data_IF_440383034583
#
_entry.id   IF_440383034583
#
_cell.length_a   1.000
_cell.length_b   1.000
_cell.length_c   1.000
_cell.angle_alpha   90.00
_cell.angle_beta   90.00
_cell.angle_gamma   90.00
#
_symmetry.space_group_name_H-M   'P 1'
#
loop_
_entity.id
_entity.type
_entity.pdbx_description
1 polymer ?
#
# COMPACT_ATOMS: atom_id res chain seq x y z
N UNK A 1 -48.21 -16.02 69.03
CA UNK A 1 -47.20 -15.29 68.76
C UNK A 1 -46.27 -16.45 68.11
N UNK A 2 -46.19 -16.39 66.80
CA UNK A 2 -45.59 -17.29 65.49
C UNK A 2 -44.48 -16.53 64.90
N UNK A 3 -43.25 -17.42 65.12
CA UNK A 3 -41.83 -17.17 64.82
C UNK A 3 -41.48 -17.95 63.62
N UNK A 4 -41.62 -17.15 62.66
CA UNK A 4 -41.34 -17.41 60.84
C UNK A 4 -39.56 -17.66 61.09
N UNK A 5 -39.40 -18.53 60.61
CA UNK A 5 -37.48 -19.06 60.61
C UNK A 5 -37.59 -19.13 58.91
N UNK A 6 -36.86 -17.42 58.96
CA UNK A 6 -36.14 -16.99 57.36
C UNK A 6 -35.59 -18.26 57.30
N UNK A 7 -35.67 -19.37 56.40
CA UNK A 7 -34.26 -20.42 55.47
C UNK A 7 -33.10 -19.39 54.74
N UNK A 8 -32.29 -18.56 54.90
CA UNK A 8 -31.52 -18.40 53.49
C UNK A 8 -31.13 -19.87 53.22
N UNK A 9 -31.22 -19.56 52.14
CA UNK A 9 -30.62 -20.55 50.95
C UNK A 9 -29.70 -19.95 50.15
N UNK A 10 -28.31 -20.45 50.30
CA UNK A 10 -27.21 -19.65 49.37
C UNK A 10 -27.34 -20.24 48.20
N UNK A 11 -27.25 -19.46 47.18
CA UNK A 11 -27.50 -19.06 45.92
C UNK A 11 -26.88 -20.51 45.16
N UNK A 12 -27.32 -21.08 44.74
CA UNK A 12 -26.64 -22.11 43.71
C UNK A 12 -25.29 -21.93 43.14
N UNK A 13 -23.88 -22.58 42.98
CA UNK A 13 -22.96 -22.38 42.57
C UNK A 13 -22.90 -22.85 41.36
N UNK A 14 -21.90 -21.94 39.91
CA UNK A 14 -22.14 -22.54 38.60
C UNK A 14 -21.33 -23.41 38.41
N UNK A 15 -22.28 -24.44 37.46
CA UNK A 15 -21.32 -25.43 37.53
C UNK A 15 -20.43 -25.28 36.60
N UNK A 16 -19.02 -26.40 37.06
CA UNK A 16 -17.75 -26.70 36.01
C UNK A 16 -18.22 -26.45 34.04
N UNK A 17 -18.98 -27.16 33.61
CA UNK A 17 -19.54 -26.97 32.40
C UNK A 17 -20.01 -25.57 31.70
N UNK A 18 -20.70 -24.80 32.95
CA UNK A 18 -21.36 -24.00 32.05
C UNK A 18 -20.42 -22.45 32.57
N UNK A 19 -19.27 -22.45 32.93
CA UNK A 19 -18.42 -21.47 33.05
C UNK A 19 -17.55 -21.62 31.93
N UNK A 20 -16.79 -23.32 31.49
CA UNK A 20 -16.59 -22.96 30.20
C UNK A 20 -17.30 -22.83 28.62
N UNK A 21 -18.45 -23.01 28.60
CA UNK A 21 -19.24 -22.96 27.81
C UNK A 21 -19.44 -21.27 27.31
N UNK A 22 -19.45 -20.21 28.80
CA UNK A 22 -19.12 -18.94 29.07
C UNK A 22 -17.96 -18.16 28.41
N UNK A 23 -16.78 -18.91 28.28
CA UNK A 23 -15.17 -18.35 28.21
C UNK A 23 -15.21 -19.00 26.75
N UNK A 24 -15.55 -19.92 25.96
CA UNK A 24 -16.05 -20.12 24.51
C UNK A 24 -17.27 -19.54 24.01
N UNK A 25 -17.78 -19.18 24.32
CA UNK A 25 -19.07 -17.94 23.74
C UNK A 25 -18.22 -16.78 23.55
N UNK A 26 -18.11 -16.27 24.49
CA UNK A 26 -17.17 -15.01 24.72
C UNK A 26 -15.65 -14.65 23.78
N UNK A 27 -15.21 -15.93 23.77
CA UNK A 27 -14.05 -16.13 23.00
C UNK A 27 -14.57 -15.76 21.01
N UNK A 28 -15.61 -16.86 20.99
CA UNK A 28 -16.28 -17.14 19.77
C UNK A 28 -16.35 -15.47 19.41
N UNK A 29 -17.28 -14.86 20.36
CA UNK A 29 -18.05 -13.16 20.03
C UNK A 29 -17.01 -12.39 19.35
N UNK A 30 -15.68 -12.69 20.69
CA UNK A 30 -14.58 -12.11 20.37
C UNK A 30 -14.12 -11.79 19.16
N UNK A 31 -12.84 -13.14 18.70
CA UNK A 31 -12.87 -13.41 17.30
C UNK A 31 -13.58 -12.77 16.08
N UNK A 32 -15.21 -13.37 16.72
CA UNK A 32 -15.97 -12.64 15.82
C UNK A 32 -15.83 -11.36 15.01
N UNK A 33 -15.79 -10.00 16.78
CA UNK A 33 -15.82 -8.34 16.15
C UNK A 33 -14.32 -8.52 15.99
N UNK A 34 -13.47 -8.80 16.15
CA UNK A 34 -11.52 -8.45 15.45
C UNK A 34 -11.85 -9.06 14.03
N UNK A 35 -12.76 -10.46 13.66
CA UNK A 35 -12.75 -10.52 12.16
C UNK A 35 -13.31 -9.60 11.63
N UNK A 36 -14.48 -9.10 12.04
CA UNK A 36 -15.31 -8.15 11.40
C UNK A 36 -14.81 -6.43 11.09
N UNK A 37 -14.00 -6.04 12.50
CA UNK A 37 -13.70 -5.16 12.42
C UNK A 37 -11.91 -4.86 11.21
N UNK A 38 -11.54 -5.87 11.31
CA UNK A 38 -10.50 -5.91 10.29
C UNK A 38 -11.22 -5.99 8.99
N UNK A 39 -12.19 -6.48 8.55
CA UNK A 39 -12.32 -6.48 7.05
C UNK A 39 -13.46 -5.58 6.61
N UNK A 40 -14.33 -4.70 7.90
CA UNK A 40 -14.68 -3.46 7.52
C UNK A 40 -13.55 -2.20 7.03
N UNK A 41 -12.55 -2.32 8.04
CA UNK A 41 -10.98 -1.83 8.09
C UNK A 41 -10.26 -1.81 6.39
N UNK A 42 -10.31 -2.91 6.20
CA UNK A 42 -10.01 -3.32 4.54
C UNK A 42 -10.39 -3.66 3.79
N UNK A 43 -11.81 -2.76 3.62
CA UNK A 43 -12.82 -2.75 3.07
C UNK A 43 -13.08 -1.38 2.75
N UNK A 44 -13.01 -0.19 3.74
CA UNK A 44 -12.55 0.99 3.60
C UNK A 44 -11.54 1.61 3.35
N UNK A 45 -10.41 0.90 3.40
CA UNK A 45 -9.05 1.22 3.26
C UNK A 45 -8.69 0.95 1.08
N UNK A 46 -9.63 -0.20 0.97
CA UNK A 46 -9.17 -0.11 -0.43
C UNK A 46 -9.83 0.55 -1.39
N UNK A 47 -11.52 0.92 -0.76
CA UNK A 47 -12.31 2.34 -1.03
C UNK A 47 -11.47 3.47 -1.35
N UNK A 48 -10.90 3.90 -0.75
CA UNK A 48 -9.94 5.17 -0.34
C UNK A 48 -9.15 4.62 -1.13
N UNK A 49 -8.19 3.85 -0.91
CA UNK A 49 -7.08 3.61 -2.31
C UNK A 49 -7.77 3.68 -4.11
N UNK A 50 -8.78 3.48 -3.99
CA UNK A 50 -9.15 3.00 -5.46
C UNK A 50 -9.87 4.03 -5.88
N UNK A 51 -10.45 5.16 -5.35
CA UNK A 51 -10.90 6.53 -5.80
C UNK A 51 -9.89 7.51 -5.47
N UNK A 52 -8.67 7.62 -4.66
CA UNK A 52 -7.73 8.12 -4.79
C UNK A 52 -6.27 8.20 -6.06
N UNK A 53 -6.77 7.28 -7.35
CA UNK A 53 -5.66 6.55 -8.01
C UNK A 53 -6.36 6.49 -9.04
N UNK A 54 -5.38 6.41 -10.05
CA UNK A 54 -6.10 6.20 -11.66
C UNK A 54 -4.95 4.73 -12.06
N UNK A 55 -5.48 4.31 -12.73
CA UNK A 55 -4.80 2.84 -13.43
C UNK A 55 -4.36 3.01 -15.01
N UNK A 56 -3.36 3.60 -15.71
CA UNK A 56 -3.06 3.19 -17.17
C UNK A 56 -2.49 2.63 -17.40
N UNK A 57 -2.63 2.13 -19.13
CA UNK A 57 -2.41 0.84 -19.54
C UNK A 57 -1.01 1.23 -20.16
N UNK A 58 0.02 0.53 -19.99
CA UNK A 58 1.24 0.60 -20.35
C UNK A 58 1.60 -0.89 -21.37
N UNK A 59 2.54 -0.34 -22.33
CA UNK A 59 2.65 -1.57 -23.31
C UNK A 59 3.47 -2.80 -22.59
N UNK A 60 3.72 -2.65 -20.93
CA UNK A 60 4.00 -4.17 -20.01
C UNK A 60 2.76 -4.44 -19.19
N UNK A 61 2.08 -3.36 -19.51
CA UNK A 61 0.65 -3.80 -18.13
C UNK A 61 -0.16 -2.72 -17.72
N UNK A 62 -0.71 -3.06 -17.03
CA UNK A 62 -1.44 -1.80 -16.05
C UNK A 62 -0.74 -1.38 -15.10
N UNK A 63 -0.57 -0.41 -14.46
CA UNK A 63 0.32 0.85 -13.70
C UNK A 63 -1.06 1.28 -12.68
N UNK A 64 -0.86 1.41 -11.62
CA UNK A 64 -1.53 2.25 -10.76
C UNK A 64 -0.36 3.77 -10.74
N UNK A 65 -1.22 4.71 -10.32
CA UNK A 65 -0.54 5.91 -10.21
C UNK A 65 -1.36 7.68 -9.69
N UNK A 66 -0.74 8.21 -8.99
CA UNK A 66 -1.55 9.65 -8.70
C UNK A 66 -0.53 10.81 -9.62
N UNK A 67 -1.22 11.85 -9.80
CA UNK A 67 -0.50 12.90 -10.22
C UNK A 67 -1.02 14.15 -9.41
N UNK A 68 -0.40 14.43 -8.61
CA UNK A 68 -0.67 15.47 -7.63
C UNK A 68 -0.03 16.75 -7.50
N UNK A 69 -0.53 18.08 -7.65
CA UNK A 69 0.15 19.09 -7.51
C UNK A 69 0.33 19.79 -8.72
N UNK A 70 0.32 20.95 -8.70
CA UNK A 70 -0.12 22.61 -9.71
C UNK A 70 1.01 22.69 -10.63
N UNK A 71 2.29 22.70 -10.46
CA UNK A 71 3.76 22.49 -10.41
C UNK A 71 4.20 22.42 -12.05
N UNK A 72 4.54 22.82 -12.95
CA UNK A 72 4.56 23.02 -13.95
C UNK A 72 6.05 21.45 -14.42
N UNK A 73 6.75 21.18 -13.27
CA UNK A 73 7.77 20.45 -12.89
C UNK A 73 7.06 19.11 -12.53
N UNK A 74 7.61 17.76 -13.38
CA UNK A 74 7.13 16.43 -12.55
C UNK A 74 8.18 15.93 -11.71
N UNK A 75 7.69 15.49 -10.67
CA UNK A 75 8.94 15.07 -9.91
C UNK A 75 8.24 13.44 -9.66
N UNK A 76 9.21 12.55 -10.08
CA UNK A 76 8.52 11.04 -9.79
C UNK A 76 8.80 10.78 -8.47
N UNK A 77 7.68 9.89 -7.92
CA UNK A 77 8.61 9.84 -6.28
C UNK A 77 8.15 7.76 -6.18
N UNK A 78 9.05 7.49 -6.23
CA UNK A 78 8.89 6.11 -6.12
C UNK A 78 9.04 5.58 -4.40
N UNK A 79 7.94 4.96 -3.81
CA UNK A 79 7.69 4.30 -2.32
C UNK A 79 8.63 3.22 -2.40
N UNK A 80 8.76 3.23 -0.69
CA UNK A 80 9.26 1.71 -0.36
C UNK A 80 8.94 0.94 -0.33
N UNK A 81 8.87 -0.25 0.64
CA UNK A 81 8.31 -1.30 1.00
C UNK A 81 8.15 -1.43 2.66
N UNK A 82 6.44 -1.91 3.21
CA UNK A 82 5.64 -2.08 2.07
C UNK A 82 4.76 -0.85 1.57
N UNK A 83 4.10 -0.44 0.84
CA UNK A 83 3.32 0.58 0.48
C UNK A 83 3.15 0.77 -1.29
N UNK A 84 2.35 1.24 -1.52
CA UNK A 84 2.00 1.92 -2.99
C UNK A 84 2.21 3.43 -3.27
N UNK A 85 1.27 3.99 -3.68
CA UNK A 85 1.15 5.03 -4.73
C UNK A 85 0.52 6.21 -2.85
N UNK A 86 0.12 5.22 -2.05
CA UNK A 86 -0.21 6.06 -0.83
C UNK A 86 1.18 6.22 0.01
N UNK A 87 1.96 6.03 0.00
CA UNK A 87 3.27 6.99 0.23
C UNK A 87 4.01 8.03 0.09
N UNK A 88 2.83 7.93 -1.24
CA UNK A 88 3.37 9.90 -1.98
C UNK A 88 3.86 11.05 -0.62
N UNK A 89 4.43 12.21 -1.23
CA UNK A 89 4.70 13.37 -0.48
C UNK A 89 4.48 14.56 -1.46
N UNK A 90 3.65 15.53 -1.12
CA UNK A 90 3.80 16.58 -1.41
C UNK A 90 4.76 17.73 -1.98
N UNK A 91 4.88 18.28 -2.85
CA UNK A 91 6.34 18.73 -3.31
C UNK A 91 5.71 20.59 -3.71
N UNK A 92 5.57 21.25 -2.31
CA UNK A 92 5.09 22.52 -3.04
C UNK A 92 5.69 23.22 -4.90
N UNK A 93 4.95 23.86 -5.64
CA UNK A 93 5.73 24.11 -6.54
C UNK A 93 5.61 22.97 -7.84
N UNK A 94 5.58 21.64 -7.72
CA UNK A 94 6.08 20.56 -8.16
C UNK A 94 4.41 20.17 -8.33
N UNK A 95 4.68 19.35 -9.71
CA UNK A 95 3.38 18.30 -9.79
C UNK A 95 4.54 16.41 -9.33
N UNK A 96 3.38 15.82 -8.25
CA UNK A 96 4.12 14.80 -8.27
C UNK A 96 3.38 13.61 -8.75
N UNK A 97 4.01 12.65 -9.79
CA UNK A 97 3.59 11.63 -9.75
C UNK A 97 4.23 10.27 -9.37
N UNK A 98 3.10 10.07 -8.66
CA UNK A 98 3.87 8.31 -7.65
C UNK A 98 2.72 7.86 -8.28
N UNK A 99 3.36 6.28 -9.35
CA UNK A 99 3.08 5.41 -9.45
C UNK A 99 3.40 4.08 -8.58
N UNK A 100 2.65 3.00 -8.50
CA UNK A 100 2.75 2.04 -7.49
C UNK A 100 3.75 1.17 -8.15
N UNK A 101 4.73 0.31 -7.60
CA UNK A 101 5.40 -0.34 -8.17
C UNK A 101 4.55 -1.75 -8.59
N UNK A 102 5.42 -2.66 -9.43
CA UNK A 102 4.35 -3.80 -9.40
C UNK A 102 4.89 -5.08 -8.35
N UNK A 103 3.12 -5.52 -7.94
CA UNK A 103 3.39 -6.02 -6.74
C UNK A 103 2.73 -5.48 -5.87
N UNK A 104 1.97 -4.52 -5.91
CA UNK A 104 1.88 -3.24 -4.96
C UNK A 104 0.51 -3.14 -5.52
N UNK A 105 -0.57 -2.95 -5.09
CA UNK A 105 -2.18 -2.10 -5.06
C UNK A 105 -2.96 -3.12 -6.01
N UNK A 106 -2.95 -1.89 -7.59
CA UNK A 106 -3.48 -2.67 -8.32
C UNK A 106 -2.56 -3.03 -9.56
N UNK A 107 -1.44 -2.61 -9.51
CA UNK A 107 -0.01 -2.91 -10.29
C UNK A 107 0.39 -4.34 -10.30
N UNK A 108 -0.28 -5.41 -11.12
CA UNK A 108 0.35 -6.58 -11.07
C UNK A 108 1.76 -6.71 -11.07
N UNK A 109 2.15 -8.20 -10.64
CA UNK A 109 3.97 -8.07 -10.18
C UNK A 109 4.29 -8.68 -12.14
N UNK A 110 3.34 -9.09 -12.59
CA UNK A 110 3.96 -9.34 -14.34
C UNK A 110 4.42 -8.24 -14.87
N UNK A 111 3.73 -6.54 -14.50
CA UNK A 111 4.31 -5.67 -15.25
C UNK A 111 5.98 -5.14 -14.83
N UNK A 112 6.54 -5.81 -14.20
CA UNK A 112 7.78 -5.30 -13.68
C UNK A 112 8.26 -6.35 -12.97
N UNK A 113 8.07 -8.19 -13.42
CA UNK A 113 8.70 -8.86 -11.90
C UNK A 113 10.23 -9.05 -11.87
N UNK A 114 10.92 -8.46 -12.94
CA UNK A 114 13.02 -8.23 -13.13
C UNK A 114 13.08 -6.75 -13.12
N UNK A 115 13.85 -6.38 -12.25
CA UNK A 115 14.86 -4.85 -12.89
C UNK A 115 15.60 -5.80 -13.27
N UNK A 116 15.18 -5.09 -14.83
CA UNK A 116 16.12 -5.28 -15.73
C UNK A 116 17.79 -4.31 -15.58
N UNK A 117 18.29 -4.62 -15.03
CA UNK A 117 19.69 -3.89 -15.13
C UNK A 117 20.58 -3.53 -16.24
N UNK A 118 20.19 -3.62 -17.45
CA UNK A 118 20.44 -3.63 -18.66
C UNK A 118 21.18 -1.78 -19.04
N UNK A 119 20.90 -1.35 -18.42
CA UNK A 119 21.21 0.48 -18.19
C UNK A 119 22.07 0.82 -16.95
N UNK A 120 22.13 0.02 -16.08
CA UNK A 120 23.06 0.50 -14.90
C UNK A 120 24.09 0.34 -15.04
N UNK A 121 24.45 -1.07 -16.01
CA UNK A 121 25.71 -1.32 -15.77
C UNK A 121 26.44 -1.28 -17.78
N UNK A 122 26.65 -0.20 -18.68
CA UNK A 122 27.04 -0.15 -19.24
C UNK A 122 28.46 0.57 -18.86
N UNK A 123 29.93 -0.40 -18.42
CA UNK A 123 30.94 -0.11 -18.50
C UNK A 123 31.49 1.24 -19.61
N UNK A 124 31.60 2.32 -19.15
CA UNK A 124 31.81 3.39 -20.07
C UNK A 124 33.40 2.78 -20.87
N UNK A 125 33.72 2.05 -22.04
CA UNK A 125 34.51 1.09 -22.39
C UNK A 125 34.10 0.64 -24.20
N UNK A 126 34.00 1.90 -24.74
CA UNK A 126 34.27 2.48 -25.90
C UNK A 126 34.30 3.37 -26.82
N UNK A 127 33.99 4.96 -26.34
CA UNK A 127 33.70 5.93 -27.24
C UNK A 127 35.06 6.25 -27.94
N UNK A 128 36.22 5.52 -28.55
CA UNK A 128 36.89 5.22 -29.47
C UNK A 128 36.72 5.21 -30.79
N UNK A 129 36.84 5.87 -31.74
CA UNK A 129 37.14 5.58 -33.25
C UNK A 129 35.70 5.49 -33.54
N UNK A 130 34.69 6.77 -34.18
CA UNK A 130 35.01 7.22 -35.67
C UNK A 130 34.25 8.31 -35.73
N UNK A 131 34.63 9.50 -36.20
CA UNK A 131 34.82 10.44 -37.06
C UNK A 131 33.36 11.55 -37.05
N UNK A 132 33.01 12.43 -36.00
CA UNK A 132 32.47 13.53 -36.10
C UNK A 132 33.14 14.74 -35.83
N UNK A 133 33.90 15.22 -36.62
CA UNK A 133 34.60 16.81 -36.45
C UNK A 133 34.16 17.32 -37.95
N UNK A 134 33.56 18.27 -37.54
CA UNK A 134 33.07 18.79 -38.87
C UNK A 134 33.86 20.21 -38.19
N UNK A 135 34.85 21.21 -39.17
CA UNK A 135 35.14 22.76 -39.10
C UNK A 135 34.25 23.27 -39.26
N UNK A 136 34.22 24.05 -37.91
CA UNK A 136 33.85 25.37 -37.66
C UNK A 136 34.83 26.53 -38.36
N UNK A 137 34.56 26.90 -39.56
CA UNK A 137 34.91 27.95 -40.53
C UNK A 137 35.10 29.43 -39.37
N UNK A 138 36.49 29.87 -38.91
CA UNK A 138 36.16 31.12 -38.17
C UNK A 138 35.72 32.31 -39.49
N UNK A 139 35.19 32.94 -39.53
CA UNK A 139 34.81 34.33 -40.11
C UNK A 139 35.36 35.24 -39.62
N UNK A 140 36.77 35.76 -39.38
CA UNK A 140 37.24 37.06 -39.12
C UNK A 140 38.62 37.56 -40.14
N UNK A 141 37.69 38.06 -41.37
CA UNK A 141 38.42 39.72 -41.74
C UNK A 141 38.26 39.52 -43.17
#
# INVERSE_FOLDING_TARGET
>A
MGSTETTGGSPPRPGCRSTVWRIVKNLLLGVTAVVYSYNSFRGDRLEELRSGSEVIETRIGPVEYVLEGDGDQVVLSIHGTPGGYDQRFGLAGFQVLAPSRPGYLRTPISAGRRMRTSLCWMPCRSMRSSSWASPVADRRR
#
